data_IF_382468291395
#
_entry.id   IF_382468291395
#
_cell.length_a   1.000
_cell.length_b   1.000
_cell.length_c   1.000
_cell.angle_alpha   90.00
_cell.angle_beta   90.00
_cell.angle_gamma   90.00
#
_symmetry.space_group_name_H-M   'P 1'
#
loop_
_entity.id
_entity.type
_entity.pdbx_description
1 polymer ?
#
# COMPACT_ATOMS: atom_id res chain seq x y z
N UNK A 1 -31.94 40.18 51.80
CA UNK A 1 -30.88 40.27 51.16
C UNK A 1 -30.32 39.48 50.51
N UNK A 2 -30.53 39.63 48.75
CA UNK A 2 -29.90 40.35 47.99
C UNK A 2 -28.24 39.63 47.85
N UNK A 3 -28.06 39.33 46.51
CA UNK A 3 -28.19 39.44 45.30
C UNK A 3 -27.15 38.49 44.52
N UNK A 4 -27.47 38.07 43.88
CA UNK A 4 -26.87 37.66 42.15
C UNK A 4 -25.79 36.66 41.74
N UNK A 5 -25.63 35.72 41.34
CA UNK A 5 -25.44 35.21 40.07
C UNK A 5 -24.10 35.18 39.59
N UNK A 6 -23.47 34.20 39.15
CA UNK A 6 -24.06 33.40 37.66
C UNK A 6 -23.61 32.23 37.95
N UNK A 7 -24.36 30.81 37.63
CA UNK A 7 -24.57 30.05 36.73
C UNK A 7 -23.91 29.41 36.22
N UNK A 8 -22.97 28.34 36.55
CA UNK A 8 -22.70 27.36 35.45
C UNK A 8 -24.24 26.39 34.95
N UNK A 9 -24.35 26.70 34.19
CA UNK A 9 -25.16 26.03 33.24
C UNK A 9 -24.20 24.54 32.33
N UNK A 10 -24.50 23.35 32.42
CA UNK A 10 -25.17 22.52 32.04
C UNK A 10 -24.92 22.38 30.18
N UNK A 11 -24.83 20.94 29.85
CA UNK A 11 -24.36 20.66 29.09
C UNK A 11 -23.71 20.67 27.64
N UNK A 12 -22.81 19.58 27.33
CA UNK A 12 -22.89 19.02 25.55
C UNK A 12 -21.73 19.99 24.94
N UNK A 13 -20.56 20.10 24.02
CA UNK A 13 -19.86 19.72 23.21
C UNK A 13 -18.86 18.89 23.29
N UNK A 14 -18.62 17.59 22.67
CA UNK A 14 -17.65 17.38 21.96
C UNK A 14 -16.81 18.24 21.27
N UNK A 15 -15.06 17.89 21.42
CA UNK A 15 -14.17 18.27 21.02
C UNK A 15 -12.91 17.74 21.13
N UNK A 16 -12.58 16.73 20.74
CA UNK A 16 -11.24 16.15 20.61
C UNK A 16 -10.17 17.36 20.25
N UNK A 17 -9.17 17.83 21.38
CA UNK A 17 -8.28 18.66 20.68
C UNK A 17 -7.04 17.52 20.41
N UNK A 18 -6.65 17.79 19.07
CA UNK A 18 -5.53 18.21 18.52
C UNK A 18 -3.61 17.45 19.86
N UNK A 19 -3.38 16.46 19.29
CA UNK A 19 -2.63 16.14 19.74
C UNK A 19 -1.72 15.37 18.38
N UNK A 20 -1.13 16.17 17.61
CA UNK A 20 0.11 15.82 16.51
C UNK A 20 0.87 16.59 16.94
N UNK A 21 2.01 16.84 17.85
CA UNK A 21 2.72 17.34 18.12
C UNK A 21 4.21 16.99 16.56
N UNK A 22 4.28 17.89 15.83
CA UNK A 22 4.96 17.82 14.78
C UNK A 22 6.57 17.32 15.10
N UNK A 23 6.59 16.35 15.41
CA UNK A 23 7.88 15.85 15.53
C UNK A 23 9.05 15.77 14.34
N UNK A 24 9.53 16.90 14.06
CA UNK A 24 10.51 17.24 13.19
C UNK A 24 11.91 16.21 13.45
N UNK A 25 11.61 14.95 13.87
CA UNK A 25 12.79 13.60 14.09
C UNK A 25 14.23 13.65 12.53
N UNK A 26 14.44 15.02 12.59
CA UNK A 26 16.08 15.06 11.59
C UNK A 26 16.86 13.97 11.91
N UNK A 27 16.52 12.38 12.41
CA UNK A 27 17.71 11.62 12.07
C UNK A 27 17.86 10.95 11.23
N UNK A 28 18.84 11.01 10.53
CA UNK A 28 19.40 9.96 9.42
C UNK A 28 18.64 8.22 8.95
N UNK A 29 17.57 8.45 9.11
CA UNK A 29 17.32 7.01 9.26
C UNK A 29 17.17 6.34 7.72
N UNK A 30 17.83 5.25 7.90
CA UNK A 30 17.65 4.41 6.36
C UNK A 30 16.48 4.95 5.82
N UNK A 31 16.58 4.81 4.19
CA UNK A 31 15.20 5.51 3.57
C UNK A 31 14.13 4.63 3.42
N UNK A 32 12.83 4.99 3.89
CA UNK A 32 11.46 4.01 4.54
C UNK A 32 11.14 3.54 2.93
N UNK A 33 10.94 2.50 2.47
CA UNK A 33 10.10 2.25 1.77
C UNK A 33 8.59 2.21 1.94
N UNK A 34 7.91 3.19 1.25
CA UNK A 34 6.36 3.35 1.74
C UNK A 34 5.68 4.10 0.06
N UNK A 35 4.65 4.56 0.56
CA UNK A 35 3.68 5.13 -0.27
C UNK A 35 4.43 6.34 -1.19
N UNK A 36 4.30 7.08 -2.39
CA UNK A 36 4.84 8.06 -2.96
C UNK A 36 3.51 9.30 -3.25
N UNK A 37 3.87 10.32 -3.29
CA UNK A 37 2.95 11.36 -3.40
C UNK A 37 2.66 11.20 -5.00
N UNK A 38 2.62 10.31 -6.01
CA UNK A 38 2.03 9.88 -6.93
C UNK A 38 0.90 8.79 -6.85
N UNK A 39 -0.33 9.77 -6.24
CA UNK A 39 -1.77 9.47 -5.78
C UNK A 39 -2.96 9.46 -6.42
N UNK A 40 -3.56 9.21 -6.93
CA UNK A 40 -5.10 9.74 -7.12
C UNK A 40 -5.44 11.22 -6.06
N UNK A 41 -6.32 11.79 -6.38
CA UNK A 41 -6.83 12.86 -5.64
C UNK A 41 -7.87 12.38 -4.31
N UNK A 42 -8.37 11.42 -4.66
CA UNK A 42 -9.16 11.05 -3.30
C UNK A 42 -8.57 9.74 -3.16
N UNK A 43 -7.36 9.43 -3.08
CA UNK A 43 -6.67 8.11 -2.34
C UNK A 43 -5.88 9.03 -1.10
N UNK A 44 -5.97 8.39 0.18
CA UNK A 44 -6.14 9.00 1.23
C UNK A 44 -4.40 7.94 1.85
N UNK A 45 -3.60 8.39 2.48
CA UNK A 45 -2.53 7.78 3.03
C UNK A 45 -2.38 8.06 4.93
N UNK A 46 -1.83 7.29 5.59
CA UNK A 46 -1.66 7.67 6.72
C UNK A 46 -0.56 6.37 7.29
N UNK A 47 0.66 6.92 7.01
CA UNK A 47 1.85 5.68 6.67
C UNK A 47 1.98 4.62 6.26
N UNK A 48 1.52 3.63 6.48
CA UNK A 48 1.10 2.31 5.56
C UNK A 48 -0.03 2.01 5.48
N UNK A 49 -0.88 2.93 6.26
CA UNK A 49 -2.80 2.60 5.69
C UNK A 49 -2.80 3.26 4.12
N UNK A 50 -3.83 2.51 3.48
CA UNK A 50 -4.33 3.48 2.21
C UNK A 50 -5.74 3.35 1.91
N UNK A 51 -6.87 4.16 1.79
CA UNK A 51 -8.29 4.28 2.03
C UNK A 51 -8.31 5.06 0.59
N UNK A 52 -9.84 5.41 0.15
CA UNK A 52 -10.68 6.16 -0.33
C UNK A 52 -10.68 5.81 -1.94
N UNK A 53 -10.54 6.69 -2.75
CA UNK A 53 -10.47 5.97 -4.32
C UNK A 53 -9.67 6.42 -5.34
N UNK A 54 -9.18 5.64 -6.10
CA UNK A 54 -8.22 5.58 -7.17
C UNK A 54 -6.83 4.99 -6.66
N UNK A 55 -5.73 4.84 -7.39
CA UNK A 55 -4.50 4.44 -7.18
C UNK A 55 -3.00 4.94 -6.62
N UNK A 56 -2.17 4.73 -5.72
CA UNK A 56 -0.98 4.67 -5.37
C UNK A 56 0.15 3.96 -5.82
N UNK A 57 1.18 4.46 -6.11
CA UNK A 57 2.40 3.64 -6.27
C UNK A 57 3.33 4.00 -5.29
N UNK A 58 4.29 2.83 -4.72
CA UNK A 58 5.56 2.94 -4.16
C UNK A 58 6.29 4.10 -4.23
N UNK A 59 7.05 4.22 -3.25
CA UNK A 59 8.25 5.72 -3.63
C UNK A 59 9.53 4.95 -3.95
N UNK A 60 9.67 3.60 -4.35
CA UNK A 60 10.46 3.00 -5.22
C UNK A 60 10.26 2.33 -6.11
N UNK A 61 11.19 1.85 -7.35
CA UNK A 61 10.67 1.16 -8.37
C UNK A 61 10.79 -0.28 -7.81
N UNK A 62 10.92 -1.68 -8.41
CA UNK A 62 11.80 -3.02 -8.07
C UNK A 62 12.38 -2.68 -9.00
N UNK A 63 13.88 -2.46 -9.02
CA UNK A 63 15.15 -2.67 -8.96
C UNK A 63 15.88 -4.21 -9.21
N UNK A 64 15.76 -4.56 -7.73
CA UNK A 64 16.07 -6.13 -7.09
C UNK A 64 15.58 -7.11 -8.54
N UNK A 65 16.17 -8.55 -8.19
CA UNK A 65 15.70 -9.68 -9.22
C UNK A 65 14.62 -10.46 -8.84
N UNK A 66 14.58 -9.90 -7.35
CA UNK A 66 13.63 -10.46 -6.66
C UNK A 66 12.70 -9.97 -5.46
N UNK A 67 11.74 -9.85 -5.39
CA UNK A 67 10.64 -8.86 -4.67
C UNK A 67 9.74 -9.58 -4.13
N UNK A 68 9.75 -9.16 -2.79
CA UNK A 68 8.33 -9.46 -1.97
C UNK A 68 7.95 -7.71 -0.95
N UNK A 69 6.26 -7.62 -1.18
CA UNK A 69 6.04 -7.16 -0.27
C UNK A 69 4.44 -7.70 0.19
N UNK A 70 3.99 -7.20 0.84
CA UNK A 70 2.14 -7.46 1.70
C UNK A 70 1.19 -6.41 1.74
N UNK A 71 0.10 -6.90 1.40
CA UNK A 71 -1.15 -6.05 2.17
C UNK A 71 -2.51 -6.68 3.10
N UNK A 72 -2.03 -6.39 3.95
CA UNK A 72 -2.78 -6.58 4.99
C UNK A 72 -4.45 -5.70 4.75
N UNK A 73 -5.55 -6.96 4.68
CA UNK A 73 -7.13 -6.09 4.82
C UNK A 73 -7.42 -5.86 5.80
N UNK A 74 -7.31 -4.64 6.03
CA UNK A 74 -7.97 -4.08 7.43
C UNK A 74 -9.16 -3.55 7.25
N UNK A 75 -10.09 -3.19 6.36
CA UNK A 75 -11.84 -3.26 6.10
C UNK A 75 -11.85 -3.60 4.69
N UNK A 76 -12.75 -4.71 4.83
CA UNK A 76 -13.32 -4.92 3.45
C UNK A 76 -13.81 -4.08 2.21
N UNK A 77 -13.23 -4.29 1.45
CA UNK A 77 -13.75 -3.96 0.08
C UNK A 77 -13.34 -3.62 -1.49
N UNK A 78 -13.33 -3.09 -2.49
CA UNK A 78 -13.18 -3.82 -3.85
C UNK A 78 -11.76 -2.90 -3.62
N UNK A 79 -10.62 -3.66 -4.06
CA UNK A 79 -9.26 -3.29 -3.95
C UNK A 79 -8.69 -4.07 -5.68
N UNK A 80 -7.49 -3.70 -6.12
CA UNK A 80 -6.30 -4.42 -6.65
C UNK A 80 -5.09 -3.88 -6.46
N UNK A 81 -3.88 -4.88 -5.83
CA UNK A 81 -2.82 -4.59 -5.92
C UNK A 81 -1.92 -5.43 -7.02
N UNK A 82 -0.67 -4.50 -6.86
CA UNK A 82 0.37 -5.09 -8.18
C UNK A 82 1.89 -4.35 -8.20
N UNK A 83 1.88 -4.43 -9.38
CA UNK A 83 2.93 -3.45 -10.12
C UNK A 83 2.29 -2.57 -11.33
N UNK A 84 2.84 -1.88 -11.57
CA UNK A 84 2.89 -0.52 -12.61
C UNK A 84 3.43 -0.08 -13.12
N UNK A 85 3.84 0.52 -14.80
CA UNK A 85 5.10 0.88 -14.69
C UNK A 85 4.42 2.78 -14.47
N UNK A 86 5.62 3.64 -14.81
CA UNK A 86 5.55 5.25 -14.51
C UNK A 86 4.67 5.46 -16.31
N UNK A 87 3.22 6.01 -15.43
CA UNK A 87 2.81 6.83 -16.81
C UNK A 87 2.19 7.78 -16.23
N UNK A 88 2.06 8.77 -17.52
CA UNK A 88 1.59 10.04 -17.75
C UNK A 88 -0.03 9.99 -17.22
N UNK A 89 -0.82 8.96 -17.23
CA UNK A 89 -2.51 8.58 -17.02
C UNK A 89 -2.52 9.05 -15.31
N UNK A 90 -3.95 9.58 -16.01
CA UNK A 90 -4.63 9.86 -14.72
C UNK A 90 -4.80 8.75 -13.18
N UNK A 91 -4.11 8.50 -11.90
CA UNK A 91 -4.25 8.10 -11.06
C UNK A 91 -5.65 7.90 -10.07
N UNK A 92 -6.98 8.17 -10.40
CA UNK A 92 -8.19 8.60 -10.41
C UNK A 92 -8.89 7.02 -10.42
N UNK A 93 -8.34 6.34 -11.91
CA UNK A 93 -8.84 5.03 -12.52
C UNK A 93 -8.12 3.91 -11.54
N UNK A 94 -8.67 2.82 -11.18
CA UNK A 94 -8.62 1.27 -10.49
C UNK A 94 -7.51 1.14 -11.83
N UNK A 95 -6.30 0.34 -11.28
CA UNK A 95 -5.60 -0.48 -12.02
C UNK A 95 -5.87 -1.44 -12.92
N UNK A 96 -7.25 -1.96 -12.82
CA UNK A 96 -7.74 -2.72 -14.36
C UNK A 96 -7.88 -1.87 -15.72
N UNK A 97 -8.09 -0.66 -15.35
CA UNK A 97 -8.44 0.54 -16.40
C UNK A 97 -6.87 0.94 -17.11
N UNK A 98 -5.70 1.06 -16.29
CA UNK A 98 -4.19 1.41 -16.78
C UNK A 98 -3.59 0.49 -17.72
N UNK A 99 -3.04 1.03 -18.59
CA UNK A 99 -2.19 0.17 -19.34
C UNK A 99 -1.13 -0.26 -18.11
N UNK A 100 0.06 -1.37 -18.82
CA UNK A 100 1.19 -1.54 -18.12
C UNK A 100 1.03 -1.94 -17.07
N UNK A 101 0.09 -2.36 -16.46
CA UNK A 101 -0.11 -3.15 -14.70
C UNK A 101 -0.37 -4.44 -14.94
N UNK A 102 0.14 -5.05 -13.47
CA UNK A 102 -0.16 -6.17 -13.67
C UNK A 102 -0.59 -6.22 -11.84
N UNK A 103 -2.00 -6.77 -12.05
CA UNK A 103 -2.51 -6.66 -10.66
C UNK A 103 -3.36 -7.62 -10.25
N UNK A 104 -3.54 -8.48 -8.95
CA UNK A 104 -4.23 -9.01 -8.10
C UNK A 104 -5.82 -8.15 -8.09
N UNK A 105 -7.10 -8.64 -8.68
CA UNK A 105 -8.05 -7.53 -8.52
C UNK A 105 -9.23 -8.24 -7.39
N UNK A 106 -9.23 -7.90 -6.08
CA UNK A 106 -10.26 -8.52 -5.25
C UNK A 106 -11.73 -8.76 -5.32
N UNK A 107 -12.55 -8.11 -6.10
CA UNK A 107 -14.13 -8.78 -7.11
C UNK A 107 -13.60 -9.84 -7.91
N UNK A 108 -12.66 -10.10 -8.57
CA UNK A 108 -12.67 -11.01 -9.53
C UNK A 108 -11.33 -12.46 -9.08
N UNK A 109 -11.78 -12.09 -7.81
CA UNK A 109 -10.67 -13.94 -7.05
C UNK A 109 -11.39 -14.68 -7.06
N UNK A 110 -10.88 -15.81 -7.27
CA UNK A 110 -11.73 -17.34 -7.06
C UNK A 110 -11.82 -17.34 -5.67
N UNK A 111 -11.27 -16.94 -5.01
CA UNK A 111 -11.22 -17.09 -3.26
C UNK A 111 -11.72 -15.88 -3.03
N UNK A 112 -12.59 -15.91 -2.29
CA UNK A 112 -13.31 -14.73 -0.90
C UNK A 112 -12.11 -14.48 -0.17
N UNK A 113 -11.76 -12.82 -0.70
CA UNK A 113 -11.47 -12.12 0.67
C UNK A 113 -11.81 -11.13 1.73
N UNK A 114 -11.55 -11.93 2.85
CA UNK A 114 -12.04 -11.18 3.95
C UNK A 114 -11.01 -10.18 4.76
N UNK A 115 -11.38 -9.99 5.61
CA UNK A 115 -11.00 -8.74 6.99
C UNK A 115 -9.81 -9.54 7.62
N UNK A 116 -8.54 -9.15 7.59
CA UNK A 116 -7.90 -9.79 8.33
C UNK A 116 -6.55 -10.60 7.36
N UNK A 117 -7.22 -10.89 6.21
CA UNK A 117 -6.46 -11.46 4.87
C UNK A 117 -5.20 -11.10 4.70
N UNK A 118 -3.96 -11.75 4.48
CA UNK A 118 -2.57 -10.91 3.57
C UNK A 118 -2.80 -11.54 2.60
N UNK A 119 -2.17 -10.32 1.60
CA UNK A 119 -1.92 -10.54 0.02
C UNK A 119 -0.70 -10.70 0.35
N UNK A 120 0.05 -11.28 -0.23
CA UNK A 120 1.41 -11.45 -0.26
C UNK A 120 1.50 -11.39 -2.11
N UNK A 121 2.53 -10.34 -2.37
CA UNK A 121 3.28 -10.37 -4.03
C UNK A 121 4.44 -10.31 -4.35
N UNK A 122 5.34 -11.53 -4.65
CA UNK A 122 6.83 -11.96 -5.30
C UNK A 122 6.87 -11.28 -6.63
N UNK A 123 7.35 -10.15 -6.64
CA UNK A 123 7.77 -10.15 -8.29
C UNK A 123 9.54 -10.73 -8.75
N UNK A 124 9.34 -11.47 -9.56
CA UNK A 124 10.20 -12.27 -10.36
C UNK A 124 11.27 -11.73 -11.88
N UNK A 125 12.11 -10.99 -11.61
CA UNK A 125 12.55 -10.83 -12.73
C UNK A 125 13.78 -11.56 -13.53
N UNK A 126 14.01 -12.82 -13.37
CA UNK A 126 15.04 -13.59 -13.61
C UNK A 126 14.34 -14.94 -14.65
N UNK A 127 13.06 -15.10 -15.02
CA UNK A 127 12.97 -15.31 -15.86
C UNK A 127 12.53 -14.11 -17.39
N UNK A 128 12.76 -14.99 -18.97
CA UNK A 128 12.39 -14.38 -19.86
C UNK A 128 11.86 -13.56 -19.97
N UNK A 129 10.32 -13.77 -18.77
CA UNK A 129 9.53 -12.68 -18.80
C UNK A 129 9.04 -12.43 -17.21
N UNK A 130 9.10 -11.45 -16.62
CA UNK A 130 8.81 -10.88 -15.29
C UNK A 130 7.30 -11.76 -14.95
N UNK A 131 7.73 -12.24 -13.46
CA UNK A 131 6.25 -13.18 -12.88
C UNK A 131 5.72 -12.32 -11.72
N UNK A 132 4.81 -11.72 -11.81
CA UNK A 132 4.25 -11.37 -10.73
C UNK A 132 2.96 -12.57 -9.58
N UNK A 133 3.70 -13.34 -8.71
CA UNK A 133 3.07 -13.98 -8.09
C UNK A 133 2.20 -13.16 -7.23
N UNK A 134 0.96 -14.16 -6.84
CA UNK A 134 0.52 -13.76 -5.85
C UNK A 134 -0.02 -14.58 -4.78
N UNK A 135 -0.41 -14.70 -3.07
CA UNK A 135 -0.48 -15.58 -2.39
C UNK A 135 -1.35 -14.86 -1.62
N UNK A 136 -2.07 -15.57 -0.87
CA UNK A 136 -3.09 -14.92 -0.08
C UNK A 136 -2.91 -16.28 1.44
N UNK A 137 -2.37 -15.64 2.04
CA UNK A 137 -2.25 -16.01 4.00
C UNK A 137 -1.04 -16.73 3.32
N UNK A 138 -0.03 -16.73 2.99
CA UNK A 138 1.47 -17.28 2.27
C UNK A 138 0.67 -18.57 1.79
N UNK A 139 -0.28 -18.78 1.06
CA UNK A 139 -0.46 -19.69 0.23
C UNK A 139 -0.36 -18.87 -1.53
N UNK A 140 0.41 -19.94 -2.46
CA UNK A 140 -0.11 -19.40 -3.81
C UNK A 140 -0.94 -19.33 -4.14
N UNK A 141 -1.64 -18.62 -5.10
CA UNK A 141 -3.03 -18.53 -5.80
C UNK A 141 -2.87 -18.05 -7.00
N UNK A 142 -1.98 -17.22 -7.24
CA UNK A 142 -2.12 -16.97 -8.95
C UNK A 142 -0.51 -16.54 -9.45
N UNK A 143 -0.31 -16.91 -10.28
CA UNK A 143 1.06 -16.46 -10.95
C UNK A 143 0.52 -15.13 -12.61
N UNK A 144 1.00 -14.37 -13.01
CA UNK A 144 0.32 -12.98 -13.96
C UNK A 144 1.78 -13.09 -14.45
N UNK A 145 1.95 -13.13 -15.92
CA UNK A 145 2.86 -13.25 -16.42
C UNK A 145 2.81 -11.80 -17.00
N UNK A 146 3.47 -10.74 -17.14
CA UNK A 146 4.09 -9.75 -17.61
C UNK A 146 4.89 -9.66 -18.28
N UNK A 147 4.66 -8.31 -19.38
CA UNK A 147 5.22 -7.66 -20.58
C UNK A 147 6.81 -8.24 -20.40
N UNK A 148 7.46 -8.52 -21.66
CA UNK A 148 8.56 -9.05 -21.50
C UNK A 148 10.03 -7.60 -20.41
N UNK A 149 9.37 -6.52 -20.77
CA UNK A 149 10.27 -5.41 -21.04
C UNK A 149 9.41 -4.30 -19.55
N UNK A 150 8.82 -5.33 -18.64
CA UNK A 150 8.50 -4.52 -17.33
C UNK A 150 9.45 -4.92 -16.24
N UNK A 151 10.27 -4.07 -16.42
CA UNK A 151 11.98 -3.88 -15.51
C UNK A 151 11.71 -2.79 -14.55
N UNK A 152 11.28 -1.38 -15.41
CA UNK A 152 11.05 -0.56 -13.95
C UNK A 152 9.20 -0.02 -13.62
N UNK A 153 8.75 -1.25 -12.96
CA UNK A 153 8.22 -1.25 -12.51
C UNK A 153 7.60 -0.60 -10.90
N UNK A 154 6.40 -0.39 -10.32
CA UNK A 154 6.47 0.17 -8.95
C UNK A 154 5.39 -0.28 -8.42
N UNK A 155 5.11 -1.13 -7.38
CA UNK A 155 4.30 -1.76 -6.27
C UNK A 155 3.24 -0.48 -6.35
N UNK A 156 2.22 -1.48 -6.56
CA UNK A 156 1.03 -0.27 -6.84
C UNK A 156 -0.23 -0.85 -6.13
N UNK A 157 -0.95 -0.16 -5.60
CA UNK A 157 -2.43 -0.58 -5.16
C UNK A 157 -3.58 0.82 -5.53
N UNK A 158 -4.68 -0.51 -5.71
CA UNK A 158 -5.85 0.56 -5.85
C UNK A 158 -6.95 0.34 -5.00
N UNK A 159 -7.76 1.32 -4.18
CA UNK A 159 -8.68 1.12 -3.17
C UNK A 159 -9.97 1.66 -3.99
N UNK A 160 -11.11 1.12 -3.86
CA UNK A 160 -12.46 1.97 -3.91
C UNK A 160 -13.18 2.44 -2.50
N UNK A 161 -14.02 2.99 -1.97
CA UNK A 161 -14.76 3.36 -1.16
C UNK A 161 -15.07 2.10 0.22
N UNK A 162 -14.75 2.79 1.00
CA UNK A 162 -14.54 1.99 2.43
C UNK A 162 -13.80 0.51 2.45
N UNK A 163 -12.98 0.55 1.43
CA UNK A 163 -11.40 -0.25 1.14
C UNK A 163 -10.66 0.40 2.20
N UNK A 164 -9.15 -0.62 3.18
CA UNK A 164 -8.50 0.18 3.94
C UNK A 164 -7.55 -0.93 3.76
N UNK A 165 -6.57 -0.90 3.12
CA UNK A 165 -4.69 -1.92 3.40
C UNK A 165 -4.62 -0.98 3.92
N UNK A 166 -2.87 -1.93 5.01
CA UNK A 166 -2.08 -1.94 5.29
C UNK A 166 -0.60 -2.81 4.56
N UNK A 167 0.08 -1.61 4.24
CA UNK A 167 1.16 -2.18 3.32
C UNK A 167 2.37 -2.64 4.15
N UNK A 168 3.23 -3.73 4.11
CA UNK A 168 4.53 -4.14 4.55
C UNK A 168 4.91 -4.60 3.88
N UNK A 169 6.24 -3.51 3.26
CA UNK A 169 7.14 -3.57 1.98
C UNK A 169 8.46 -3.96 2.69
N UNK A 170 8.48 -4.67 3.72
CA UNK A 170 10.13 -5.31 4.88
C UNK A 170 11.19 -4.20 4.29
N UNK A 171 11.74 -3.18 5.36
CA UNK A 171 12.56 -2.34 5.27
C UNK A 171 12.21 -1.61 6.34
N UNK A 172 11.27 -1.82 7.03
CA UNK A 172 10.30 -0.49 8.15
C UNK A 172 9.88 -0.67 9.17
N UNK A 173 10.45 -1.62 9.82
CA UNK A 173 10.44 -1.87 11.36
C UNK A 173 9.37 -3.50 11.68
N UNK A 174 8.82 -3.90 10.95
CA UNK A 174 8.44 -5.62 10.91
C UNK A 174 8.86 -6.77 10.02
N UNK A 175 8.60 -7.80 10.52
CA UNK A 175 8.89 -8.81 9.64
C UNK A 175 7.52 -9.10 9.27
N UNK A 176 7.75 -10.09 7.92
CA UNK A 176 6.24 -10.35 6.67
C UNK A 176 5.70 -11.00 7.76
N UNK A 177 4.00 -11.18 7.71
CA UNK A 177 3.25 -12.16 8.26
C UNK A 177 3.49 -13.20 8.20
N UNK A 178 3.51 -14.03 6.51
CA UNK A 178 3.59 -15.03 6.29
C UNK A 178 4.86 -15.46 5.63
N UNK A 179 6.05 -14.39 5.85
CA UNK A 179 7.10 -14.36 5.33
C UNK A 179 6.78 -14.86 3.38
N UNK A 180 8.28 -13.95 3.04
CA UNK A 180 8.76 -13.86 1.82
C UNK A 180 8.44 -15.71 1.02
N UNK A 181 8.46 -16.23 0.42
CA UNK A 181 8.78 -17.59 -0.61
C UNK A 181 10.45 -17.35 -0.47
N UNK A 182 10.73 -18.84 -0.62
CA UNK A 182 12.95 -18.76 -0.76
C UNK A 182 13.43 -18.08 -1.59
N UNK A 183 14.03 -17.10 -0.98
CA UNK A 183 15.33 -16.04 -2.37
C UNK A 183 14.56 -14.85 -2.33
N UNK A 184 13.13 -14.07 -1.89
CA UNK A 184 13.03 -13.32 -1.98
C UNK A 184 12.85 -12.25 -0.89
N UNK A 185 13.31 -11.31 -0.72
CA UNK A 185 13.62 -10.19 -0.35
C UNK A 185 12.43 -9.19 0.00
N UNK A 186 12.43 -8.39 1.21
CA UNK A 186 11.48 -6.99 0.90
C UNK A 186 12.07 -6.31 0.52
N UNK A 187 11.17 -5.09 -0.14
CA UNK A 187 12.02 -4.01 -1.08
C UNK A 187 13.21 -3.41 -0.74
N UNK A 188 13.75 -3.39 -1.29
CA UNK A 188 15.22 -2.53 -0.76
C UNK A 188 15.18 -0.99 -1.68
N UNK A 189 15.55 0.19 -0.78
CA UNK A 189 15.86 1.43 -1.30
C UNK A 189 17.18 1.13 -1.90
N UNK A 190 17.36 1.78 -3.26
CA UNK A 190 18.66 1.98 -4.13
C UNK A 190 19.03 3.49 -3.82
N UNK A 191 20.33 3.58 -3.35
CA UNK A 191 21.11 4.90 -3.63
C UNK A 191 21.90 4.79 -4.54
N UNK A 192 21.94 5.52 -5.61
CA UNK A 192 22.66 5.82 -6.40
C UNK A 192 23.68 6.28 -5.70
N UNK A 193 25.21 5.87 -5.47
CA UNK A 193 25.83 6.66 -4.49
C UNK A 193 27.05 7.15 -5.99
N UNK A 194 26.91 8.28 -6.17
CA UNK A 194 27.44 9.55 -6.92
C UNK A 194 28.86 9.64 -6.65
#
# INVERSE_FOLDING_TARGET
MANQLNKLFCCIKVYLPCLFDDVKNQGVGSPLVGFSERKGPRVRISNFYVTGIGTVLANVPLIQSKAFWEFKVVEKGDFCVGVCEPSKQSLDKQLTERKRCWAFVSKSSETEIKKGDTIGLAYDLSDIRPVLKIYLNGKLIKNIKCAKNAQDVYPCVSVDEGCMLEANFEGSLQNFQYGPPNTYLGIMYTRDIL
#
